data_IF_201203853299
#
_entry.id   IF_201203853299
#
_cell.length_a   1.000
_cell.length_b   1.000
_cell.length_c   1.000
_cell.angle_alpha   90.00
_cell.angle_beta   90.00
_cell.angle_gamma   90.00
#
_symmetry.space_group_name_H-M   'P 1'
#
loop_
_entity.id
_entity.type
_entity.pdbx_description
1 polymer ?
#
# COMPACT_ATOMS: atom_id res chain seq x y z
N UNK A 1 -34.91 32.21 -23.05
CA UNK A 1 -33.49 31.42 -23.69
C UNK A 1 -32.90 30.82 -22.43
N UNK A 2 -32.87 30.05 -21.88
CA UNK A 2 -32.36 29.78 -20.03
C UNK A 2 -31.16 28.82 -20.44
N UNK A 3 -29.97 29.58 -20.25
CA UNK A 3 -28.80 28.37 -20.25
C UNK A 3 -28.80 27.76 -19.11
N UNK A 4 -29.36 26.43 -19.00
CA UNK A 4 -28.97 26.11 -17.78
C UNK A 4 -27.65 25.43 -17.82
N UNK A 5 -26.82 26.22 -16.94
CA UNK A 5 -25.16 25.69 -17.06
C UNK A 5 -25.47 24.32 -15.55
N UNK A 6 -25.49 23.30 -16.45
CA UNK A 6 -25.04 22.08 -15.76
C UNK A 6 -23.47 21.64 -14.67
N UNK A 7 -23.71 21.46 -13.75
CA UNK A 7 -22.25 21.38 -12.63
C UNK A 7 -21.84 20.28 -13.43
N UNK A 8 -20.36 20.49 -14.14
CA UNK A 8 -19.50 19.88 -14.35
C UNK A 8 -18.89 18.86 -13.07
N UNK A 9 -18.81 17.21 -12.89
CA UNK A 9 -18.68 16.43 -12.78
C UNK A 9 -17.62 16.75 -12.39
N UNK A 10 -16.61 16.61 -11.54
CA UNK A 10 -15.01 16.87 -10.71
C UNK A 10 -14.67 15.08 -11.02
N UNK A 11 -14.32 14.32 -11.98
CA UNK A 11 -13.87 13.51 -11.84
C UNK A 11 -12.66 13.39 -10.88
N UNK A 12 -12.95 12.29 -10.00
CA UNK A 12 -11.84 11.67 -8.90
C UNK A 12 -10.61 11.19 -9.49
N UNK A 13 -9.61 11.97 -8.89
CA UNK A 13 -8.11 11.19 -9.53
C UNK A 13 -8.04 9.86 -8.97
N UNK A 14 -8.01 9.23 -10.57
CA UNK A 14 -7.73 7.99 -10.42
C UNK A 14 -6.77 7.18 -9.29
N UNK A 15 -6.53 5.77 -8.87
CA UNK A 15 -5.87 5.62 -7.79
C UNK A 15 -4.42 5.06 -8.65
N UNK A 16 -3.46 5.78 -8.17
CA UNK A 16 -2.60 5.21 -8.47
C UNK A 16 -1.86 3.68 -8.03
N UNK A 17 -1.43 2.81 -8.93
CA UNK A 17 -1.27 1.59 -8.24
C UNK A 17 0.06 1.19 -9.20
N UNK A 18 0.38 0.06 -8.26
CA UNK A 18 1.91 -0.64 -8.45
C UNK A 18 1.45 -2.06 -8.68
N UNK A 19 1.86 -2.94 -9.37
CA UNK A 19 1.81 -3.98 -9.76
C UNK A 19 -0.01 -5.14 -8.97
N UNK A 20 -0.74 -3.86 -9.75
CA UNK A 20 -2.43 -3.65 -9.20
C UNK A 20 -2.22 -3.59 -7.64
N UNK A 21 -1.27 -3.07 -7.08
CA UNK A 21 -1.74 -3.29 -5.38
C UNK A 21 -1.77 -1.22 -5.42
N UNK A 22 -2.71 -0.83 -4.64
CA UNK A 22 -2.40 0.35 -4.04
C UNK A 22 -1.20 0.79 -4.01
N UNK A 23 -0.98 2.06 -4.69
CA UNK A 23 -0.02 2.71 -3.97
C UNK A 23 -0.37 4.32 -3.89
N UNK A 24 0.46 5.09 -2.51
CA UNK A 24 0.10 6.34 -2.05
C UNK A 24 1.78 6.68 -1.82
N UNK A 25 1.37 8.25 -1.45
CA UNK A 25 2.23 8.89 -0.34
C UNK A 25 1.95 9.14 1.06
N UNK A 26 3.02 8.84 1.83
CA UNK A 26 2.78 8.73 3.16
C UNK A 26 4.47 9.47 3.63
N UNK A 27 3.81 10.82 4.66
CA UNK A 27 5.48 11.49 4.70
C UNK A 27 6.18 11.57 3.36
N UNK A 28 6.14 11.72 2.59
CA UNK A 28 7.10 11.88 1.33
C UNK A 28 8.01 10.30 0.89
N UNK A 29 7.76 9.32 1.37
CA UNK A 29 7.90 7.94 1.05
C UNK A 29 6.42 7.20 0.23
N UNK A 30 6.82 6.42 -1.35
CA UNK A 30 5.46 5.36 -1.33
C UNK A 30 5.35 4.18 -0.38
N UNK A 31 4.23 3.96 -0.54
CA UNK A 31 3.80 3.12 0.27
C UNK A 31 2.61 2.14 -0.15
N UNK A 32 3.27 1.18 -0.85
CA UNK A 32 2.00 0.15 -1.54
C UNK A 32 1.54 -0.75 -0.43
N UNK A 33 0.11 -1.02 -0.97
CA UNK A 33 -1.08 -1.45 -0.05
C UNK A 33 -0.99 -2.98 -0.47
N UNK A 34 -0.24 -4.11 -0.45
CA UNK A 34 -0.46 -5.27 -0.77
C UNK A 34 -1.35 -6.20 -0.26
N UNK A 35 -2.30 -7.22 -1.05
CA UNK A 35 -3.27 -7.56 -0.15
C UNK A 35 -2.81 -8.69 -0.07
N UNK A 36 -2.70 -9.87 1.32
CA UNK A 36 -1.67 -10.98 1.89
C UNK A 36 -1.75 -12.21 0.67
N UNK A 37 -2.59 -12.66 0.25
CA UNK A 37 -2.47 -13.53 -0.58
C UNK A 37 -1.93 -13.41 -2.35
N UNK A 38 -1.39 -12.02 -1.91
CA UNK A 38 -0.53 -11.38 -3.43
C UNK A 38 0.89 -11.54 -2.78
N UNK A 39 0.96 -11.62 -1.64
CA UNK A 39 2.24 -11.07 -1.09
C UNK A 39 3.67 -11.44 -1.69
N UNK A 40 3.42 -12.77 -1.79
CA UNK A 40 4.50 -13.19 -2.31
C UNK A 40 4.98 -13.30 -3.82
N UNK A 41 3.95 -12.68 -4.79
CA UNK A 41 4.11 -12.71 -6.07
C UNK A 41 4.22 -11.07 -6.36
N UNK A 42 4.09 -9.88 -5.73
CA UNK A 42 3.88 -8.74 -5.38
C UNK A 42 6.03 -8.51 -5.11
N UNK A 43 5.93 -9.51 -3.71
CA UNK A 43 7.82 -9.43 -3.48
C UNK A 43 8.34 -9.39 -4.50
N UNK A 44 8.30 -10.74 -5.39
CA UNK A 44 9.12 -11.48 -6.39
C UNK A 44 8.96 -10.19 -7.64
N UNK A 45 8.06 -9.82 -7.90
CA UNK A 45 8.23 -8.55 -8.54
C UNK A 45 8.91 -6.90 -8.52
N UNK A 46 8.80 -7.02 -7.20
CA UNK A 46 9.30 -5.58 -6.66
C UNK A 46 11.22 -6.29 -6.85
N UNK A 47 11.19 -6.90 -6.22
CA UNK A 47 12.71 -7.50 -6.64
C UNK A 47 13.45 -8.02 -7.94
N UNK A 48 12.57 -7.59 -9.14
CA UNK A 48 12.68 -8.25 -10.32
C UNK A 48 13.01 -6.65 -11.04
N UNK A 49 12.08 -5.76 -10.41
CA UNK A 49 12.28 -4.14 -10.10
C UNK A 49 13.34 -3.55 -9.44
N UNK A 50 14.07 -4.60 -9.34
CA UNK A 50 15.62 -3.97 -8.64
C UNK A 50 15.33 -3.17 -6.97
N UNK A 51 14.31 -3.67 -6.08
CA UNK A 51 14.42 -3.58 -4.90
C UNK A 51 14.87 -4.85 -3.92
N UNK A 52 16.40 -4.39 -3.92
CA UNK A 52 17.36 -6.20 -3.88
C UNK A 52 17.30 -6.08 -2.19
N UNK A 53 17.58 -4.85 -1.53
CA UNK A 53 17.82 -5.25 -0.03
C UNK A 53 16.06 -5.05 0.73
N UNK A 54 15.81 -5.72 1.76
CA UNK A 54 14.90 -5.50 2.58
C UNK A 54 15.99 -4.85 3.77
N UNK A 55 15.79 -4.07 4.27
CA UNK A 55 16.29 -2.51 5.42
C UNK A 55 15.39 -2.67 6.84
N UNK A 56 14.36 -3.02 6.68
CA UNK A 56 13.36 -3.65 7.59
C UNK A 56 12.33 -4.32 7.26
N UNK A 57 11.83 -5.19 8.78
CA UNK A 57 10.71 -6.02 8.50
C UNK A 57 10.12 -5.64 10.18
N UNK A 58 8.75 -4.91 9.80
CA UNK A 58 8.29 -4.46 11.51
C UNK A 58 6.94 -5.68 10.96
N UNK A 59 6.26 -5.70 12.32
CA UNK A 59 5.04 -6.42 12.94
C UNK A 59 4.35 -5.44 13.71
N UNK A 60 3.09 -4.94 13.45
CA UNK A 60 2.59 -4.20 14.00
C UNK A 60 1.35 -4.59 14.71
N UNK A 61 0.84 -4.50 16.26
CA UNK A 61 -0.67 -4.84 16.67
C UNK A 61 -0.92 -3.82 17.08
N UNK A 62 -2.58 -3.34 15.92
CA UNK A 62 -2.85 -2.49 16.10
C UNK A 62 -4.30 -2.83 17.08
N UNK A 63 -4.38 -3.96 18.28
CA UNK A 63 -5.44 -4.14 18.84
C UNK A 63 -5.94 -2.40 19.90
N UNK A 64 -5.26 -1.80 20.56
CA UNK A 64 -5.55 -0.79 21.13
C UNK A 64 -5.66 0.69 20.14
N UNK A 65 -5.30 0.80 19.03
CA UNK A 65 -5.11 1.79 17.92
C UNK A 65 -6.32 1.17 16.70
N UNK A 66 -7.03 1.04 17.10
CA UNK A 66 -7.68 -0.10 15.32
C UNK A 66 -7.94 1.31 14.49
N UNK A 67 -7.86 2.41 14.58
CA UNK A 67 -8.41 3.56 13.90
C UNK A 67 -7.13 3.69 13.60
N UNK A 68 -7.13 3.86 11.64
CA UNK A 68 -6.01 4.25 10.75
C UNK A 68 -6.11 4.31 9.81
N UNK A 69 -5.55 5.34 8.79
CA UNK A 69 -5.84 5.90 7.54
C UNK A 69 -5.23 4.13 6.42
N UNK A 70 -6.23 4.27 5.94
CA UNK A 70 -5.65 3.15 4.67
C UNK A 70 -6.69 3.46 3.48
N UNK A 71 -5.87 2.89 2.26
CA UNK A 71 -6.27 3.38 1.14
C UNK A 71 -8.14 2.81 1.16
N UNK A 72 -8.84 3.51 0.07
CA UNK A 72 -9.62 2.54 -0.72
C UNK A 72 -9.78 1.33 -0.75
N UNK A 73 -10.47 0.40 -0.59
CA UNK A 73 -10.44 -1.25 -0.85
C UNK A 73 -9.31 -2.10 0.25
N UNK A 74 -8.56 -1.45 0.62
CA UNK A 74 -7.93 -1.95 1.69
C UNK A 74 -8.69 -2.14 2.95
N UNK A 75 -8.66 -3.44 3.72
CA UNK A 75 -9.38 -3.48 4.66
C UNK A 75 -8.91 -3.40 5.87
N UNK A 76 -8.97 -3.24 7.14
CA UNK A 76 -8.31 -3.14 8.63
C UNK A 76 -7.98 -4.01 9.17
N UNK A 77 -6.97 -4.98 9.00
CA UNK A 77 -7.03 -5.83 10.18
C UNK A 77 -6.70 -5.55 11.39
N UNK A 78 -6.05 -6.70 12.52
CA UNK A 78 -5.52 -6.46 13.94
C UNK A 78 -3.95 -6.39 13.47
N UNK A 79 -3.37 -7.42 12.83
CA UNK A 79 -1.93 -7.28 12.60
C UNK A 79 -1.32 -6.70 11.43
N UNK A 80 -0.30 -6.29 11.37
CA UNK A 80 0.28 -5.61 9.84
C UNK A 80 1.86 -5.47 9.87
N UNK A 81 2.22 -6.41 8.66
CA UNK A 81 3.28 -6.34 8.20
C UNK A 81 3.78 -5.35 7.24
N UNK A 82 4.77 -4.64 8.27
CA UNK A 82 5.97 -3.74 7.21
C UNK A 82 6.58 -4.08 6.75
N UNK A 83 7.14 -4.22 5.28
CA UNK A 83 8.55 -4.09 4.61
C UNK A 83 8.80 -3.09 4.12
N UNK A 84 10.15 -2.29 4.77
CA UNK A 84 11.07 -1.65 3.95
C UNK A 84 12.19 -1.96 3.05
N UNK A 85 11.45 -1.39 1.62
CA UNK A 85 12.81 -2.10 0.51
C UNK A 85 13.33 -0.91 0.05
N UNK A 86 14.68 -1.12 -0.73
CA UNK A 86 15.35 -0.32 -1.01
C UNK A 86 15.85 -0.90 -2.30
N UNK A 87 15.70 -0.12 -3.48
CA UNK A 87 16.90 -0.53 -4.85
C UNK A 87 17.87 0.36 -4.69
N UNK A 88 18.83 -0.11 -4.33
CA UNK A 88 20.39 0.64 -3.98
C UNK A 88 20.68 1.72 -5.11
N UNK A 89 20.46 1.04 -6.14
CA UNK A 89 20.90 1.19 -7.56
C UNK A 89 20.30 2.20 -8.13
N UNK A 90 18.76 2.57 -7.82
CA UNK A 90 17.97 3.95 -8.39
C UNK A 90 17.83 4.78 -6.81
N UNK A 91 18.50 4.44 -5.78
CA UNK A 91 18.50 5.07 -4.72
C UNK A 91 17.20 5.38 -3.99
N UNK A 92 16.00 4.48 -4.39
CA UNK A 92 14.45 4.59 -3.91
C UNK A 92 13.95 3.78 -2.86
N UNK A 93 13.43 3.94 -2.02
CA UNK A 93 12.90 3.48 -1.02
C UNK A 93 11.31 3.33 -1.19
N UNK A 94 10.88 1.81 -0.70
CA UNK A 94 9.51 1.34 -1.18
C UNK A 94 9.15 0.94 0.37
N UNK A 95 7.71 1.40 1.00
CA UNK A 95 7.61 0.45 1.90
C UNK A 95 6.08 -0.05 1.51
N UNK A 96 5.76 -1.56 2.03
CA UNK A 96 5.15 -2.61 1.43
C UNK A 96 4.05 -2.60 3.18
N UNK A 97 3.19 -2.68 3.03
CA UNK A 97 2.00 -2.81 4.52
C UNK A 97 1.30 -3.86 3.35
N UNK A 98 1.18 -5.00 4.39
CA UNK A 98 0.13 -6.12 4.44
C UNK A 98 -0.87 -6.41 5.79
N UNK A 99 -1.83 -6.13 5.85
CA UNK A 99 -2.87 -6.74 6.58
C UNK A 99 -3.07 -8.30 6.87
N UNK A 100 -2.82 -8.36 8.45
CA UNK A 100 -3.06 -9.95 8.61
C UNK A 100 -4.25 -9.95 9.76
N UNK A 101 -5.18 -10.93 9.18
CA UNK A 101 -5.93 -11.22 10.04
C UNK A 101 -5.72 -11.68 11.63
N UNK A 102 -6.63 -11.67 12.92
CA UNK A 102 -5.84 -12.14 14.12
C UNK A 102 -6.29 -13.68 13.96
N UNK A 103 -7.24 -14.28 12.96
CA UNK A 103 -7.36 -15.66 13.01
C UNK A 103 -6.90 -16.77 12.42
N UNK A 104 -5.93 -15.90 11.43
CA UNK A 104 -4.74 -16.52 10.94
C UNK A 104 -4.03 -15.79 10.44
N UNK A 105 -3.13 -15.63 11.20
CA UNK A 105 -1.52 -14.78 11.33
C UNK A 105 -0.31 -15.48 10.45
N UNK A 106 -0.74 -15.72 9.29
CA UNK A 106 0.42 -16.19 8.30
C UNK A 106 0.57 -15.22 6.85
N UNK A 107 1.39 -15.41 6.24
CA UNK A 107 1.82 -14.64 4.95
C UNK A 107 2.60 -15.35 4.19
#
# INVERSE_FOLDING_TARGET
MSDTDAPQQESAPQPVTLHGCPLVVSFGQQVLFVPRDQYTKVIKALLADGYEMVSDLTAVDYLLVPSRALPAGVAAERFEVVVNLLSLKDRQRLRVRVQVPESDASI
#
